data_IF_653375926427
#
_entry.id   IF_653375926427
#
_cell.length_a   1.000
_cell.length_b   1.000
_cell.length_c   1.000
_cell.angle_alpha   90.00
_cell.angle_beta   90.00
_cell.angle_gamma   90.00
#
_symmetry.space_group_name_H-M   'P 1'
#
loop_
_entity.id
_entity.type
_entity.pdbx_description
1 polymer ?
#
# COMPACT_ATOMS: atom_id res chain seq x y z
N UNK A 1 26.96 -25.95 25.66
CA UNK A 1 25.95 -26.89 25.24
C UNK A 1 27.39 -27.53 23.73
N UNK A 2 26.94 -28.63 23.67
CA UNK A 2 27.94 -29.41 22.85
C UNK A 2 27.37 -29.26 21.27
N UNK A 3 27.50 -28.75 20.39
CA UNK A 3 27.16 -28.33 19.03
C UNK A 3 27.81 -28.97 17.86
N UNK A 4 26.67 -30.14 17.08
CA UNK A 4 27.14 -30.92 15.71
C UNK A 4 27.36 -29.77 14.38
N UNK A 5 26.35 -28.80 13.96
CA UNK A 5 25.53 -28.21 12.97
C UNK A 5 24.88 -27.00 13.33
N UNK A 6 24.69 -26.41 12.52
CA UNK A 6 24.02 -25.11 13.09
C UNK A 6 23.78 -24.40 11.59
N UNK A 7 22.52 -23.99 11.50
CA UNK A 7 22.33 -23.31 9.83
C UNK A 7 21.18 -22.37 10.43
N UNK A 8 21.54 -21.16 10.31
CA UNK A 8 20.48 -20.13 10.50
C UNK A 8 20.90 -18.84 9.34
N UNK A 9 19.41 -18.67 8.68
CA UNK A 9 19.05 -17.70 7.57
C UNK A 9 17.82 -17.16 8.08
N UNK A 10 18.13 -16.06 7.06
CA UNK A 10 16.64 -15.28 6.95
C UNK A 10 16.74 -14.67 5.82
N UNK A 11 15.57 -14.15 4.80
CA UNK A 11 15.32 -13.89 3.88
C UNK A 11 14.46 -12.73 3.57
N UNK A 12 14.42 -11.46 2.55
CA UNK A 12 13.80 -10.64 2.35
C UNK A 12 12.01 -10.77 2.54
N UNK A 13 11.71 -9.87 3.30
CA UNK A 13 10.62 -10.33 3.64
C UNK A 13 9.89 -11.61 4.41
N UNK A 14 11.09 -11.96 5.23
CA UNK A 14 11.30 -13.13 6.51
C UNK A 14 10.98 -11.96 7.41
N UNK A 15 10.36 -11.89 8.62
CA UNK A 15 10.08 -10.83 9.41
C UNK A 15 11.29 -11.47 10.42
N UNK A 16 11.61 -12.80 10.45
CA UNK A 16 12.75 -13.42 11.76
C UNK A 16 13.91 -14.02 11.21
N UNK A 17 14.98 -14.16 11.76
CA UNK A 17 16.20 -15.36 11.52
C UNK A 17 15.43 -16.89 12.32
N UNK A 18 15.52 -17.77 11.10
CA UNK A 18 15.14 -19.22 11.49
C UNK A 18 16.38 -20.36 10.94
N UNK A 19 16.22 -20.99 12.26
CA UNK A 19 16.89 -21.93 11.66
C UNK A 19 17.29 -23.49 12.68
N UNK A 20 17.95 -24.58 12.57
CA UNK A 20 18.30 -25.50 13.14
C UNK A 20 19.73 -25.43 14.12
N UNK A 21 19.65 -25.80 15.03
CA UNK A 21 20.94 -26.43 15.75
C UNK A 21 20.86 -27.68 16.37
N UNK A 22 22.08 -28.84 15.89
CA UNK A 22 22.14 -29.93 16.22
C UNK A 22 22.54 -30.24 17.59
N UNK A 23 22.41 -30.94 18.53
CA UNK A 23 23.10 -31.59 19.73
C UNK A 23 23.87 -32.88 19.34
N UNK A 24 24.82 -33.14 20.16
CA UNK A 24 25.17 -34.39 20.47
C UNK A 24 25.11 -34.85 21.62
N UNK A 25 24.67 -33.73 22.99
CA UNK A 25 24.26 -34.48 24.31
C UNK A 25 22.89 -34.38 24.96
N UNK A 26 22.48 -35.69 25.08
CA UNK A 26 20.96 -35.34 25.15
C UNK A 26 20.84 -34.86 26.67
N UNK A 27 21.99 -34.62 27.80
CA UNK A 27 21.68 -33.79 28.82
C UNK A 27 21.30 -32.34 28.04
N UNK A 28 22.36 -31.50 27.78
CA UNK A 28 21.90 -30.44 26.75
C UNK A 28 20.37 -30.26 26.27
N UNK A 29 20.00 -31.48 25.55
CA UNK A 29 18.90 -31.39 24.48
C UNK A 29 17.53 -31.12 25.90
N UNK A 30 17.78 -32.57 26.95
CA UNK A 30 16.11 -32.20 27.78
C UNK A 30 16.63 -31.35 28.86
N UNK A 31 17.58 -30.44 28.78
CA UNK A 31 17.52 -29.23 29.15
C UNK A 31 16.97 -28.17 29.04
N UNK A 32 16.75 -28.02 27.73
CA UNK A 32 15.99 -26.75 27.02
C UNK A 32 14.76 -26.89 26.82
N UNK A 33 14.25 -26.04 26.60
CA UNK A 33 12.46 -26.03 26.78
C UNK A 33 11.81 -25.09 25.56
N UNK A 34 11.07 -25.50 24.94
CA UNK A 34 10.21 -24.40 24.43
C UNK A 34 10.50 -23.13 24.47
N UNK A 35 10.60 -21.73 23.76
CA UNK A 35 10.54 -20.54 24.31
C UNK A 35 11.42 -19.86 25.01
N UNK A 36 12.71 -21.23 25.34
CA UNK A 36 13.67 -20.54 26.09
C UNK A 36 15.00 -19.62 24.76
N UNK A 37 15.18 -18.78 25.88
CA UNK A 37 16.11 -17.92 24.92
C UNK A 37 17.31 -18.10 24.62
N UNK A 38 17.58 -18.17 23.43
CA UNK A 38 19.22 -19.12 22.83
C UNK A 38 19.89 -18.01 22.25
N UNK A 39 21.39 -17.69 22.20
CA UNK A 39 22.15 -17.28 22.10
C UNK A 39 23.16 -18.13 21.44
N UNK A 40 23.25 -17.68 19.63
CA UNK A 40 24.16 -18.51 18.62
C UNK A 40 25.27 -18.00 18.16
N UNK A 41 26.62 -18.36 18.47
CA UNK A 41 27.50 -17.34 17.61
C UNK A 41 28.51 -17.84 16.43
N UNK A 42 28.42 -17.37 15.53
CA UNK A 42 29.00 -17.69 13.98
C UNK A 42 30.19 -17.22 13.82
N UNK A 43 30.69 -16.96 13.61
CA UNK A 43 32.52 -16.33 13.31
C UNK A 43 32.74 -15.33 13.88
N UNK A 44 32.01 -14.63 15.12
CA UNK A 44 32.16 -13.58 15.75
C UNK A 44 30.60 -13.18 15.74
N UNK A 45 29.82 -13.22 15.23
CA UNK A 45 28.67 -12.93 14.87
C UNK A 45 27.53 -13.37 15.84
N UNK A 46 26.83 -12.67 16.27
CA UNK A 46 26.12 -13.01 17.27
C UNK A 46 24.47 -12.84 17.30
N UNK A 47 23.62 -14.04 17.49
CA UNK A 47 22.61 -14.04 16.70
C UNK A 47 21.50 -14.22 18.51
N UNK A 48 20.09 -13.44 18.60
CA UNK A 48 19.69 -13.27 19.88
C UNK A 48 18.26 -14.20 18.87
N UNK A 49 18.13 -15.48 19.63
CA UNK A 49 17.02 -16.14 19.06
C UNK A 49 16.17 -16.73 20.09
N UNK A 50 15.44 -17.65 19.91
CA UNK A 50 14.83 -18.42 20.98
C UNK A 50 14.20 -19.89 20.54
N UNK A 51 14.12 -20.60 20.77
CA UNK A 51 13.71 -22.06 20.92
C UNK A 51 12.40 -22.49 20.36
N UNK A 52 12.15 -22.60 19.31
CA UNK A 52 10.58 -22.87 18.28
C UNK A 52 10.40 -24.40 18.39
N UNK A 53 11.01 -25.16 18.72
CA UNK A 53 10.65 -26.43 18.72
C UNK A 53 11.60 -27.39 18.67
N UNK A 54 11.66 -28.72 19.23
CA UNK A 54 12.26 -29.74 19.36
C UNK A 54 12.05 -30.95 18.71
N UNK A 55 12.94 -31.79 18.22
CA UNK A 55 13.19 -32.88 17.50
C UNK A 55 14.22 -33.97 18.15
N UNK A 56 13.83 -34.85 18.17
CA UNK A 56 14.88 -36.60 18.49
C UNK A 56 14.06 -36.96 17.54
N UNK A 57 15.22 -37.90 16.69
CA UNK A 57 14.92 -38.51 15.66
C UNK A 57 15.86 -39.43 16.20
N UNK A 58 15.69 -40.96 16.19
CA UNK A 58 15.89 -42.39 16.30
C UNK A 58 15.91 -43.02 14.94
N UNK A 59 16.82 -43.23 14.21
CA UNK A 59 16.80 -44.23 13.33
C UNK A 59 17.87 -45.61 13.47
N UNK A 60 16.95 -46.57 14.22
CA UNK A 60 17.55 -47.82 14.34
C UNK A 60 18.98 -48.20 14.81
N UNK A 61 20.04 -48.44 14.31
CA UNK A 61 21.23 -48.34 14.87
C UNK A 61 22.01 -46.76 14.45
N UNK A 62 21.71 -45.74 14.24
CA UNK A 62 22.23 -44.76 13.94
C UNK A 62 22.09 -44.15 15.20
N UNK A 63 23.22 -43.40 15.62
CA UNK A 63 23.38 -42.16 16.79
C UNK A 63 22.09 -41.17 16.69
N UNK A 64 21.00 -41.19 17.76
CA UNK A 64 20.29 -40.43 17.52
C UNK A 64 20.73 -38.54 17.30
N UNK A 65 19.38 -38.09 16.62
CA UNK A 65 19.83 -36.69 15.98
C UNK A 65 18.48 -35.92 17.06
N UNK A 66 19.17 -35.49 17.74
CA UNK A 66 19.22 -34.16 18.76
C UNK A 66 19.36 -32.59 17.93
N UNK A 67 17.54 -32.36 17.08
CA UNK A 67 17.78 -30.98 16.89
C UNK A 67 16.75 -29.86 17.66
N UNK A 68 17.09 -28.76 17.99
CA UNK A 68 16.31 -27.33 18.16
C UNK A 68 15.94 -26.79 16.62
N UNK A 69 15.09 -26.35 16.58
CA UNK A 69 14.57 -25.50 15.63
C UNK A 69 14.81 -23.49 16.33
N UNK A 70 14.85 -23.08 15.92
CA UNK A 70 15.28 -21.42 16.61
C UNK A 70 14.61 -20.50 15.34
N UNK A 71 14.10 -19.39 16.45
CA UNK A 71 13.53 -18.29 15.32
C UNK A 71 14.07 -17.02 16.06
N UNK A 72 13.89 -16.00 15.83
CA UNK A 72 14.28 -14.75 16.22
C UNK A 72 13.00 -14.12 17.02
N UNK A 73 13.08 -13.79 18.34
CA UNK A 73 12.35 -13.06 19.60
C UNK A 73 11.27 -12.30 19.13
N UNK A 74 11.32 -11.54 17.74
CA UNK A 74 10.21 -10.95 16.67
C UNK A 74 9.55 -11.55 16.61
N UNK A 75 9.28 -12.89 16.54
CA UNK A 75 7.83 -13.76 16.34
C UNK A 75 7.24 -13.97 17.54
N UNK A 76 7.26 -13.33 18.64
CA UNK A 76 6.53 -13.04 19.64
C UNK A 76 5.90 -11.84 19.20
N UNK A 77 5.62 -11.13 18.20
CA UNK A 77 4.80 -10.04 18.09
C UNK A 77 3.98 -10.54 16.88
N UNK A 78 4.15 -11.38 16.13
CA UNK A 78 2.92 -12.54 15.53
C UNK A 78 2.21 -13.70 15.49
N UNK A 79 1.26 -13.97 14.79
CA UNK A 79 0.70 -15.58 15.19
C UNK A 79 1.54 -16.19 15.04
N UNK A 80 1.56 -17.69 15.66
CA UNK A 80 0.50 -17.59 17.08
C UNK A 80 0.84 -17.13 18.09
N UNK A 81 1.92 -16.59 18.38
CA UNK A 81 2.48 -15.86 19.49
C UNK A 81 2.51 -14.69 20.00
N UNK A 82 1.53 -13.92 19.29
CA UNK A 82 1.14 -12.59 19.75
C UNK A 82 -0.01 -12.74 19.70
N UNK A 83 -1.21 -12.10 20.54
CA UNK A 83 -3.05 -11.86 20.49
C UNK A 83 -2.83 -11.01 19.33
N UNK A 84 -4.16 -11.10 18.81
CA UNK A 84 -4.32 -9.44 17.80
C UNK A 84 -4.84 -8.80 19.15
N UNK A 85 -4.62 -7.27 18.53
CA UNK A 85 -4.77 -6.46 18.95
C UNK A 85 -5.78 -5.34 18.21
N UNK A 86 -6.90 -4.38 18.45
CA UNK A 86 -7.77 -2.92 18.31
C UNK A 86 -6.49 -1.97 18.56
N UNK A 87 -6.05 -1.60 17.64
CA UNK A 87 -5.09 -0.02 17.74
C UNK A 87 -5.62 0.52 17.06
N UNK A 88 -6.13 2.20 17.85
CA UNK A 88 -6.50 3.72 16.99
C UNK A 88 -5.34 4.56 17.62
N UNK A 89 -5.11 5.67 16.69
CA UNK A 89 -4.13 6.59 17.00
C UNK A 89 -5.23 7.85 17.03
N UNK A 90 -5.43 8.31 17.87
CA UNK A 90 -6.28 9.65 18.64
C UNK A 90 -6.35 11.23 17.55
N UNK A 91 -4.90 10.86 17.27
CA UNK A 91 -3.79 12.08 16.55
C UNK A 91 -3.65 11.79 15.32
N UNK A 92 -3.53 12.45 14.29
CA UNK A 92 -2.06 12.11 13.34
C UNK A 92 -0.86 11.88 13.57
N UNK A 93 -0.49 10.76 13.25
CA UNK A 93 1.28 10.20 14.11
C UNK A 93 1.55 9.92 12.59
N UNK A 94 3.11 9.83 12.95
CA UNK A 94 4.20 9.84 12.18
C UNK A 94 3.91 7.85 11.71
N UNK A 95 4.28 7.46 10.66
CA UNK A 95 4.34 6.17 10.33
C UNK A 95 5.47 5.44 11.18
N UNK A 96 6.50 5.89 11.65
CA UNK A 96 7.21 5.08 12.60
C UNK A 96 6.36 4.80 14.09
N UNK A 97 5.92 5.99 14.46
CA UNK A 97 5.82 6.03 16.01
C UNK A 97 4.25 5.60 16.30
N UNK A 98 3.54 4.90 14.72
CA UNK A 98 2.35 4.00 14.78
C UNK A 98 2.59 2.85 14.75
N UNK A 99 4.03 2.11 13.91
CA UNK A 99 4.64 0.85 14.08
C UNK A 99 5.41 0.60 15.60
N UNK A 100 6.26 1.41 16.47
CA UNK A 100 6.27 1.51 17.29
C UNK A 100 5.68 1.52 18.61
N UNK A 101 4.15 1.68 18.76
CA UNK A 101 3.17 1.85 19.76
C UNK A 101 2.52 0.38 18.84
N UNK A 102 2.43 0.03 17.92
CA UNK A 102 1.94 -1.32 18.26
C UNK A 102 2.54 -2.53 18.55
N UNK A 103 3.95 -2.60 18.12
CA UNK A 103 4.83 -3.48 18.70
C UNK A 103 5.23 -3.03 20.04
N UNK A 104 4.71 -1.86 20.89
CA UNK A 104 5.45 -1.65 22.14
C UNK A 104 7.09 -1.52 22.36
N UNK A 105 7.79 -1.09 21.31
CA UNK A 105 9.44 -0.73 21.37
C UNK A 105 9.99 -0.32 20.46
N UNK A 106 10.75 0.38 20.17
CA UNK A 106 11.34 1.41 19.52
C UNK A 106 12.13 0.43 18.27
N UNK A 107 12.19 0.91 17.14
CA UNK A 107 12.44 -0.19 16.02
C UNK A 107 13.49 0.65 15.01
N UNK A 108 14.78 0.05 14.86
CA UNK A 108 15.48 0.69 13.75
C UNK A 108 14.66 1.14 12.43
N UNK A 109 14.60 2.81 11.84
CA UNK A 109 13.82 3.21 10.70
C UNK A 109 14.59 3.76 10.29
N UNK A 110 14.81 2.52 8.97
CA UNK A 110 15.80 3.45 7.68
C UNK A 110 14.89 3.16 6.29
N UNK A 111 13.14 3.68 6.65
CA UNK A 111 12.34 4.55 5.67
C UNK A 111 11.91 5.38 5.65
N UNK A 112 10.86 6.23 4.77
CA UNK A 112 11.05 7.12 4.54
C UNK A 112 9.56 6.90 6.09
N UNK A 113 9.68 8.57 6.97
CA UNK A 113 8.55 8.32 8.21
C UNK A 113 7.72 9.81 7.31
N UNK A 114 6.49 9.16 7.44
CA UNK A 114 5.74 10.33 6.81
C UNK A 114 4.14 10.67 8.08
N UNK A 115 3.76 11.47 8.18
CA UNK A 115 2.31 11.93 8.71
C UNK A 115 1.49 11.08 8.26
N UNK A 116 0.53 10.34 9.14
CA UNK A 116 -0.48 9.81 8.46
C UNK A 116 -1.86 10.43 9.25
N UNK A 117 -2.72 10.70 8.67
CA UNK A 117 -4.03 10.66 9.20
C UNK A 117 -4.82 10.03 10.38
N UNK A 118 -4.99 10.74 11.61
CA UNK A 118 -5.58 10.16 12.79
C UNK A 118 -6.89 9.10 12.02
N UNK A 119 -7.59 9.88 11.60
CA UNK A 119 -9.05 8.77 10.77
C UNK A 119 -8.66 7.85 9.75
N UNK A 120 -7.06 7.52 9.54
CA UNK A 120 -6.69 6.48 8.84
C UNK A 120 -6.55 5.01 9.92
N UNK A 121 -5.78 5.68 11.16
CA UNK A 121 -4.97 4.94 11.94
C UNK A 121 -6.09 4.17 12.78
N UNK A 122 -6.66 2.98 12.01
CA UNK A 122 -7.30 2.04 12.63
C UNK A 122 -7.60 0.81 12.45
N UNK A 123 -7.05 -0.11 13.31
CA UNK A 123 -6.16 -1.36 12.68
C UNK A 123 -7.27 -2.54 13.37
N UNK A 124 -7.74 -3.62 13.04
CA UNK A 124 -8.64 -4.30 13.92
C UNK A 124 -8.42 -5.52 13.77
N UNK A 125 -8.69 -6.24 15.37
CA UNK A 125 -8.24 -8.06 15.16
C UNK A 125 -6.26 -7.82 14.46
N UNK A 126 -5.76 -7.17 14.49
CA UNK A 126 -4.53 -7.49 13.80
C UNK A 126 -3.65 -7.44 14.95
N UNK A 127 -2.47 -8.53 14.69
CA UNK A 127 -0.84 -8.84 15.13
C UNK A 127 -0.24 -7.21 15.20
N UNK A 128 0.71 -7.37 16.29
CA UNK A 128 1.43 -6.05 16.60
C UNK A 128 2.00 -6.48 14.97
N UNK A 129 2.92 -6.88 14.85
CA UNK A 129 3.88 -7.27 13.53
C UNK A 129 3.30 -7.05 12.39
N UNK A 130 1.93 -7.40 12.14
CA UNK A 130 1.16 -7.12 11.52
C UNK A 130 1.06 -6.01 10.71
N UNK A 131 0.34 -4.88 11.85
CA UNK A 131 0.16 -3.59 11.86
C UNK A 131 1.96 -2.96 11.33
N UNK A 132 3.05 -2.70 11.56
CA UNK A 132 4.11 -2.93 11.44
C UNK A 132 4.23 -3.06 10.04
N UNK A 133 4.17 -4.30 9.59
CA UNK A 133 3.97 -4.75 8.14
C UNK A 133 3.22 -3.95 7.36
N UNK A 134 2.25 -3.74 7.68
CA UNK A 134 1.10 -2.86 7.12
C UNK A 134 1.87 -1.44 6.43
N UNK A 135 1.87 -0.99 7.57
CA UNK A 135 2.85 0.30 7.91
C UNK A 135 3.44 0.80 6.10
N UNK A 136 5.07 -0.27 6.70
CA UNK A 136 6.05 -0.68 6.02
C UNK A 136 5.59 -0.72 4.49
N UNK A 137 5.32 -1.96 4.30
CA UNK A 137 5.10 -1.77 3.22
C UNK A 137 3.69 -1.06 2.27
N UNK A 138 3.20 -0.75 2.83
CA UNK A 138 2.40 0.92 2.33
C UNK A 138 3.31 1.76 1.72
N UNK A 139 4.60 2.07 2.12
CA UNK A 139 5.32 2.82 1.66
C UNK A 139 6.70 1.98 0.54
N UNK A 140 6.88 0.57 0.09
CA UNK A 140 6.70 -0.06 -0.15
C UNK A 140 8.57 -0.42 0.66
N UNK A 141 8.41 -0.43 1.60
CA UNK A 141 9.54 -0.78 2.64
C UNK A 141 9.29 -2.27 2.78
N UNK A 142 10.11 -3.08 4.08
CA UNK A 142 10.38 -4.53 4.56
C UNK A 142 10.42 -4.18 5.76
N UNK A 143 9.62 -5.30 6.71
CA UNK A 143 9.96 -5.48 8.26
C UNK A 143 11.28 -6.71 8.27
N UNK A 144 12.08 -6.22 9.02
CA UNK A 144 12.94 -7.59 9.11
C UNK A 144 13.55 -7.35 10.62
N UNK A 145 14.75 -8.52 10.99
CA UNK A 145 15.38 -8.65 12.17
C UNK A 145 16.68 -8.81 12.17
N UNK A 146 17.32 -7.89 12.56
CA UNK A 146 18.61 -7.70 13.09
C UNK A 146 19.36 -8.97 14.00
N UNK A 147 20.25 -9.14 13.66
CA UNK A 147 21.25 -10.48 14.74
C UNK A 147 20.51 -10.30 15.84
N UNK A 148 20.61 -9.35 16.68
CA UNK A 148 20.72 -8.69 18.05
C UNK A 148 19.07 -9.14 18.03
N UNK A 149 18.53 -9.61 17.52
CA UNK A 149 16.99 -9.42 17.61
C UNK A 149 15.94 -7.97 17.53
N UNK A 150 16.46 -6.98 17.26
CA UNK A 150 16.45 -6.23 17.11
C UNK A 150 15.48 -5.51 16.02
N UNK A 151 14.11 -5.49 16.12
CA UNK A 151 13.12 -4.74 14.97
C UNK A 151 14.08 -3.92 13.77
N UNK A 152 13.91 -4.00 12.58
CA UNK A 152 14.46 -3.19 11.57
C UNK A 152 13.70 -2.61 10.14
N UNK A 153 13.03 -1.19 10.20
CA UNK A 153 11.79 -1.25 9.08
C UNK A 153 12.95 -0.85 8.00
N UNK A 154 13.03 -0.99 6.56
CA UNK A 154 13.72 -0.19 5.76
C UNK A 154 12.93 -0.18 4.25
N UNK A 155 13.60 0.91 3.32
CA UNK A 155 13.36 0.30 1.96
C UNK A 155 13.54 -0.98 1.60
N UNK A 156 12.88 -1.46 1.11
CA UNK A 156 13.23 -3.01 -0.30
C UNK A 156 14.10 -2.65 -0.86
N UNK A 157 14.59 -1.83 -1.72
CA UNK A 157 15.47 -1.23 -2.31
C UNK A 157 16.17 -0.15 -1.68
N UNK A 158 17.15 -0.18 -0.53
CA UNK A 158 18.05 0.89 -0.03
C UNK A 158 18.63 1.72 -0.88
N UNK A 159 19.19 1.32 -2.29
CA UNK A 159 19.75 1.72 -3.21
C UNK A 159 19.18 1.51 -4.66
N UNK A 160 18.52 2.75 -5.23
CA UNK A 160 17.94 2.26 -6.51
C UNK A 160 18.98 1.69 -7.46
N UNK A 161 18.11 0.25 -8.34
CA UNK A 161 19.04 -0.56 -9.20
C UNK A 161 19.71 -0.08 -9.95
N UNK A 162 19.65 1.42 -10.85
CA UNK A 162 20.62 1.67 -11.29
C UNK A 162 21.83 2.70 -10.87
N UNK A 163 21.57 2.64 -9.87
CA UNK A 163 23.22 3.32 -8.83
C UNK A 163 23.72 2.08 -8.06
N UNK A 164 23.32 1.22 -8.20
CA UNK A 164 24.24 -0.63 -7.79
C UNK A 164 25.42 -0.75 -8.42
N UNK A 165 25.96 0.02 -9.23
CA UNK A 165 27.19 0.01 -9.67
C UNK A 165 28.62 0.70 -10.00
N UNK A 166 27.42 2.12 -9.23
CA UNK A 166 27.81 3.36 -8.65
C UNK A 166 28.22 3.27 -7.25
N UNK A 167 27.72 2.72 -6.38
CA UNK A 167 27.40 2.43 -5.12
C UNK A 167 29.03 2.09 -4.55
N UNK A 168 29.62 2.70 -3.37
CA UNK A 168 30.92 1.94 -2.95
C UNK A 168 30.23 0.66 -1.99
N UNK A 169 31.04 -0.53 -2.40
CA UNK A 169 30.36 -1.84 -1.91
C UNK A 169 31.68 -2.31 -0.69
N UNK A 170 31.52 -2.24 0.50
CA UNK A 170 32.67 -2.56 1.69
C UNK A 170 33.27 -3.86 1.29
N UNK A 171 34.30 -3.75 1.33
CA UNK A 171 35.74 -4.70 0.94
C UNK A 171 35.39 -6.46 1.22
N UNK A 172 34.87 -6.05 2.76
CA UNK A 172 33.49 -7.85 3.20
C UNK A 172 32.70 -8.03 2.50
N UNK A 173 31.71 -6.92 1.50
CA UNK A 173 31.34 -7.45 0.80
C UNK A 173 31.21 -7.63 -1.01
N UNK A 174 32.76 -7.78 -0.81
CA UNK A 174 33.17 -8.44 -2.37
C UNK A 174 33.61 -9.47 -2.49
N UNK A 175 32.96 -10.33 -3.56
CA UNK A 175 33.34 -11.67 -3.28
C UNK A 175 33.78 -12.04 -4.77
N UNK A 176 35.28 -13.34 -4.81
CA UNK A 176 35.78 -13.62 -5.62
C UNK A 176 35.41 -15.19 -5.63
N UNK A 177 35.86 -15.33 -6.96
CA UNK A 177 36.21 -16.64 -7.36
C UNK A 177 37.59 -17.88 -7.23
N UNK A 178 38.45 -17.14 -6.86
CA UNK A 178 39.70 -17.55 -6.39
C UNK A 178 39.72 -18.00 -4.93
N UNK A 179 39.18 -17.10 -3.80
CA UNK A 179 39.15 -17.38 -2.19
C UNK A 179 37.98 -17.14 -1.87
N UNK A 180 36.57 -16.98 -2.41
CA UNK A 180 35.78 -16.90 -1.68
C UNK A 180 34.26 -17.93 -2.36
N UNK A 181 33.95 -17.78 -3.47
CA UNK A 181 33.03 -18.58 -4.30
C UNK A 181 33.21 -20.03 -4.18
N UNK A 182 32.13 -21.04 -3.80
CA UNK A 182 32.37 -22.51 -3.34
C UNK A 182 31.18 -23.21 -4.78
N UNK A 183 30.03 -22.50 -4.64
CA UNK A 183 28.91 -22.19 -5.64
C UNK A 183 28.36 -21.06 -6.16
N UNK A 184 28.06 -21.24 -7.40
CA UNK A 184 27.04 -20.35 -8.10
C UNK A 184 26.32 -20.83 -8.50
N UNK A 185 24.71 -20.79 -9.15
CA UNK A 185 23.84 -20.81 -9.70
C UNK A 185 23.10 -19.84 -10.23
N UNK A 186 22.67 -19.25 -11.36
CA UNK A 186 21.96 -18.27 -11.75
C UNK A 186 20.51 -18.93 -12.51
N UNK A 187 19.65 -18.29 -11.97
CA UNK A 187 17.93 -18.91 -12.70
C UNK A 187 18.10 -17.98 -13.40
N UNK A 188 17.46 -18.26 -14.65
CA UNK A 188 16.57 -17.14 -15.53
C UNK A 188 15.61 -17.73 -15.98
N UNK A 189 14.44 -16.23 -16.11
CA UNK A 189 13.15 -16.41 -16.07
C UNK A 189 13.06 -15.38 -16.89
N UNK A 190 11.69 -15.11 -17.43
CA UNK A 190 11.17 -14.00 -18.22
C UNK A 190 11.13 -12.24 -17.63
N UNK A 191 11.52 -11.89 -17.57
CA UNK A 191 12.08 -10.33 -16.28
C UNK A 191 10.88 -9.74 -16.59
N UNK A 192 9.97 -9.31 -15.30
CA UNK A 192 9.43 -8.07 -15.06
C UNK A 192 9.87 -6.98 -15.49
N UNK A 193 9.12 -6.53 -16.26
CA UNK A 193 9.61 -4.70 -16.81
C UNK A 193 8.59 -3.59 -16.32
N UNK A 194 8.76 -2.86 -15.17
CA UNK A 194 8.10 -1.85 -15.14
C UNK A 194 8.65 -0.07 -15.12
N UNK A 195 8.24 0.44 -15.23
CA UNK A 195 9.34 1.57 -15.75
C UNK A 195 8.33 3.10 -15.42
N UNK A 196 7.16 2.89 -15.73
CA UNK A 196 6.22 3.62 -15.04
C UNK A 196 4.93 3.19 -13.83
N UNK A 197 4.53 3.89 -12.86
CA UNK A 197 3.68 3.56 -12.32
C UNK A 197 2.74 4.79 -11.54
N UNK A 198 1.53 4.62 -11.18
CA UNK A 198 1.17 5.98 -10.81
C UNK A 198 0.43 5.13 -9.56
N UNK A 199 0.43 6.12 -8.44
CA UNK A 199 0.74 6.01 -7.11
C UNK A 199 -1.02 7.27 -6.71
N UNK A 200 -1.93 7.13 -5.94
CA UNK A 200 -2.35 7.66 -5.73
C UNK A 200 -3.20 7.21 -3.39
N UNK A 201 -4.04 7.91 -3.16
CA UNK A 201 -4.16 7.87 -1.40
C UNK A 201 -5.76 7.43 -1.66
N UNK A 202 -6.06 7.71 -2.64
CA UNK A 202 -7.75 7.39 -2.58
C UNK A 202 -8.37 6.86 -3.94
N UNK A 203 -8.91 5.80 -3.59
CA UNK A 203 -9.55 5.48 -5.54
C UNK A 203 -10.36 6.87 -6.20
N UNK A 204 -10.06 7.00 -7.58
CA UNK A 204 -10.79 7.98 -8.25
C UNK A 204 -12.19 7.40 -8.62
N UNK A 205 -13.05 7.92 -7.19
CA UNK A 205 -14.26 7.20 -7.69
C UNK A 205 -14.74 8.33 -8.35
N UNK A 206 -16.14 7.92 -9.38
CA UNK A 206 -16.11 9.32 -10.31
C UNK A 206 -16.98 10.46 -9.50
N UNK A 207 -16.85 11.43 -10.65
CA UNK A 207 -16.67 12.82 -9.76
C UNK A 207 -18.48 12.74 -10.32
N UNK A 208 -19.34 13.25 -9.54
CA UNK A 208 -20.37 13.74 -10.47
C UNK A 208 -20.34 14.94 -10.78
N UNK A 209 -20.72 15.41 -12.48
CA UNK A 209 -21.36 16.44 -12.65
C UNK A 209 -22.33 16.16 -13.62
N UNK A 210 -23.52 16.60 -13.24
CA UNK A 210 -24.82 16.94 -14.13
C UNK A 210 -25.28 18.16 -13.81
N UNK A 211 -26.16 18.65 -15.09
CA UNK A 211 -26.97 20.10 -15.98
C UNK A 211 -28.18 19.64 -15.65
N UNK A 212 -28.95 20.25 -14.91
CA UNK A 212 -30.46 20.15 -15.44
C UNK A 212 -31.15 21.59 -16.20
N UNK A 213 -32.23 21.72 -16.77
CA UNK A 213 -32.57 23.10 -16.48
C UNK A 213 -33.35 23.64 -15.03
N UNK A 214 -33.76 24.69 -14.99
CA UNK A 214 -34.06 24.95 -13.71
C UNK A 214 -35.77 25.33 -14.09
N UNK A 215 -36.19 24.56 -14.24
CA UNK A 215 -38.01 23.99 -14.12
C UNK A 215 -38.72 24.32 -12.52
N UNK A 216 -38.07 24.87 -11.52
CA UNK A 216 -38.73 24.84 -10.29
C UNK A 216 -39.59 25.79 -10.32
N UNK A 217 -40.59 26.14 -9.95
CA UNK A 217 -41.57 27.12 -10.30
C UNK A 217 -41.08 28.39 -9.35
N UNK A 218 -40.00 28.06 -8.46
CA UNK A 218 -39.65 29.42 -7.76
C UNK A 218 -38.27 30.06 -7.94
N UNK A 219 -37.91 28.89 -9.39
CA UNK A 219 -36.35 29.10 -9.87
C UNK A 219 -36.41 30.24 -10.38
N UNK A 220 -34.88 29.92 -10.96
CA UNK A 220 -34.83 31.08 -12.33
C UNK A 220 -35.44 31.10 -13.64
N UNK A 221 -36.09 30.08 -13.96
CA UNK A 221 -36.69 30.35 -15.15
C UNK A 221 -38.32 30.37 -14.35
N UNK A 222 -38.71 30.51 -13.49
CA UNK A 222 -40.12 30.68 -12.99
C UNK A 222 -41.11 29.54 -13.47
N UNK A 223 -40.44 28.29 -13.10
CA UNK A 223 -41.35 26.97 -13.72
C UNK A 223 -41.62 26.68 -15.24
N UNK A 224 -40.55 27.87 -16.13
CA UNK A 224 -40.55 27.12 -17.88
C UNK A 224 -39.70 26.20 -18.34
N UNK A 225 -39.55 25.50 -18.64
CA UNK A 225 -38.13 24.61 -19.34
C UNK A 225 -38.44 24.65 -21.29
N UNK A 226 -39.26 25.18 -21.55
CA UNK A 226 -38.89 25.33 -23.13
C UNK A 226 -39.40 27.01 -23.30
N UNK A 227 -38.28 27.14 -24.24
CA UNK A 227 -37.71 28.76 -24.53
C UNK A 227 -37.83 29.11 -25.55
N UNK A 228 -37.86 30.52 -26.42
CA UNK A 228 -37.88 31.21 -27.27
C UNK A 228 -37.03 31.84 -27.72
N UNK A 229 -36.10 32.20 -28.72
CA UNK A 229 -35.02 32.84 -29.16
C UNK A 229 -35.41 34.37 -28.66
N UNK A 230 -34.45 34.84 -28.22
CA UNK A 230 -34.18 35.89 -27.39
C UNK A 230 -34.27 35.88 -25.69
N UNK A 231 -34.98 34.72 -25.43
CA UNK A 231 -34.80 33.91 -24.00
C UNK A 231 -33.43 34.03 -23.41
N UNK A 232 -33.67 33.84 -21.86
CA UNK A 232 -32.46 33.30 -21.08
C UNK A 232 -32.98 32.05 -20.38
N UNK A 233 -32.17 31.01 -20.69
CA UNK A 233 -32.62 29.52 -20.15
C UNK A 233 -31.33 29.62 -19.14
N UNK A 234 -31.91 29.26 -18.13
CA UNK A 234 -31.44 28.95 -16.90
C UNK A 234 -31.11 27.65 -16.26
N UNK A 235 -29.96 26.83 -16.05
CA UNK A 235 -29.54 25.93 -15.89
C UNK A 235 -28.97 25.25 -14.34
N UNK A 236 -29.57 24.33 -13.51
CA UNK A 236 -28.91 24.19 -12.34
C UNK A 236 -27.54 23.02 -12.94
N UNK A 237 -26.52 23.17 -12.01
CA UNK A 237 -25.24 22.50 -12.17
C UNK A 237 -24.99 21.62 -10.65
N UNK A 238 -25.06 20.45 -10.60
CA UNK A 238 -24.40 19.93 -9.25
C UNK A 238 -23.02 18.97 -9.88
N UNK A 239 -22.09 19.65 -8.93
CA UNK A 239 -20.95 19.27 -8.62
C UNK A 239 -20.30 18.64 -7.66
N UNK A 240 -19.45 17.36 -7.59
CA UNK A 240 -18.49 16.97 -6.56
C UNK A 240 -17.65 17.98 -6.36
N UNK A 241 -17.78 19.39 -5.60
CA UNK A 241 -17.25 20.06 -5.01
C UNK A 241 -15.57 19.60 -4.50
N UNK A 242 -15.60 18.84 -3.97
CA UNK A 242 -14.43 17.80 -3.50
C UNK A 242 -13.11 17.66 -4.52
N UNK A 243 -13.82 17.33 -5.86
CA UNK A 243 -13.02 16.65 -6.90
C UNK A 243 -12.80 17.40 -7.84
N UNK A 244 -13.77 18.45 -8.29
CA UNK A 244 -14.39 19.23 -9.62
C UNK A 244 -13.49 20.42 -8.95
N UNK A 245 -12.70 21.34 -9.41
CA UNK A 245 -12.42 22.74 -9.22
C UNK A 245 -12.80 23.50 -10.23
N UNK A 246 -12.88 23.31 -11.23
CA UNK A 246 -13.25 23.95 -12.42
C UNK A 246 -14.02 23.26 -13.03
N UNK A 247 -15.53 24.48 -13.46
CA UNK A 247 -16.40 23.85 -14.71
C UNK A 247 -16.95 24.83 -15.72
N UNK A 248 -16.51 24.15 -16.68
CA UNK A 248 -16.64 25.20 -17.79
C UNK A 248 -18.29 24.81 -18.73
N UNK A 249 -18.79 25.95 -19.52
CA UNK A 249 -19.69 25.76 -20.10
C UNK A 249 -19.51 26.15 -21.43
N UNK A 250 -19.71 25.51 -22.10
CA UNK A 250 -19.71 25.61 -23.61
C UNK A 250 -21.11 25.59 -24.31
N UNK A 251 -22.05 26.77 -24.77
CA UNK A 251 -23.38 26.36 -25.53
C UNK A 251 -22.82 26.73 -27.34
N UNK A 252 -23.69 25.63 -28.25
CA UNK A 252 -23.47 25.68 -29.06
C UNK A 252 -23.67 26.93 -29.59
N UNK A 253 -24.70 27.67 -29.09
CA UNK A 253 -25.01 29.06 -30.01
C UNK A 253 -25.97 29.88 -28.30
N UNK A 254 -25.57 30.83 -28.48
CA UNK A 254 -25.64 31.61 -27.23
C UNK A 254 -24.80 31.95 -26.59
N UNK A 255 -25.07 33.10 -25.23
CA UNK A 255 -23.44 33.56 -24.60
C UNK A 255 -24.13 33.26 -23.29
N UNK A 256 -23.19 32.48 -22.13
CA UNK A 256 -23.39 32.25 -21.26
C UNK A 256 -22.97 33.43 -20.58
N UNK A 257 -23.86 33.55 -19.60
CA UNK A 257 -24.66 34.09 -18.39
C UNK A 257 -24.63 34.38 -17.10
N UNK A 258 -23.49 34.72 -16.04
CA UNK A 258 -23.33 34.18 -14.79
C UNK A 258 -25.00 34.19 -14.26
N UNK A 259 -25.08 33.50 -13.23
CA UNK A 259 -26.36 32.94 -12.24
C UNK A 259 -26.03 32.74 -10.68
N UNK A 260 -26.42 33.40 -9.69
CA UNK A 260 -26.18 33.27 -8.17
C UNK A 260 -26.54 31.75 -8.04
N UNK A 261 -25.18 31.01 -6.94
CA UNK A 261 -26.15 30.40 -6.75
C UNK A 261 -27.42 30.03 -5.82
N UNK A 262 -28.10 28.70 -6.43
CA UNK A 262 -29.64 28.11 -5.86
C UNK A 262 -29.14 27.26 -4.62
N UNK A 263 -29.94 27.84 -3.65
CA UNK A 263 -30.38 26.95 -2.56
C UNK A 263 -31.87 26.37 -2.08
N UNK A 264 -32.13 25.18 -2.32
CA UNK A 264 -33.39 24.74 -2.26
C UNK A 264 -33.53 23.19 -1.44
N UNK A 265 -34.94 23.29 -1.02
CA UNK A 265 -35.40 21.74 -0.48
C UNK A 265 -35.78 21.07 -1.80
N UNK A 266 -35.03 19.37 -1.78
CA UNK A 266 -35.69 18.75 -2.35
C UNK A 266 -36.15 17.12 -1.46
N UNK A 267 -36.99 16.53 -2.54
CA UNK A 267 -37.78 15.74 -1.71
C UNK A 267 -37.38 14.37 -2.60
N UNK A 268 -37.21 13.23 -1.90
CA UNK A 268 -36.62 12.36 -2.63
C UNK A 268 -37.48 10.94 -2.02
N UNK A 269 -38.34 10.00 -2.71
CA UNK A 269 -38.68 8.50 -2.00
C UNK A 269 -37.37 7.82 -2.60
N UNK A 270 -37.10 7.03 -1.36
CA UNK A 270 -35.75 6.18 -1.46
C UNK A 270 -36.11 5.07 -0.99
N UNK A 271 -35.57 3.45 -1.44
CA UNK A 271 -36.02 2.47 -1.14
C UNK A 271 -34.86 1.29 -1.00
N UNK A 272 -35.03 1.32 0.58
CA UNK A 272 -34.34 -0.37 1.17
C UNK A 272 -34.74 -0.99 1.01
N UNK A 273 -34.54 -2.07 1.28
CA UNK A 273 -34.09 -3.85 1.08
C UNK A 273 -33.19 -4.84 2.35
N UNK A 274 -33.59 -6.05 2.16
CA UNK A 274 -32.69 -6.54 3.48
C UNK A 274 -31.46 -7.24 2.17
N UNK A 275 -31.05 -6.35 1.01
CA UNK A 275 -29.58 -6.69 0.70
C UNK A 275 -29.20 -5.24 0.49
N UNK A 276 -29.77 -3.96 0.86
CA UNK A 276 -29.22 -2.88 0.54
C UNK A 276 -29.80 -1.90 1.20
N UNK A 277 -28.94 -1.33 2.32
CA UNK A 277 -28.92 -1.06 3.38
C UNK A 277 -28.43 0.49 2.59
N UNK A 278 -27.54 1.12 1.86
CA UNK A 278 -27.44 2.36 1.27
C UNK A 278 -27.74 2.55 0.21
N UNK A 279 -27.97 3.85 -0.28
CA UNK A 279 -29.17 4.63 -1.31
C UNK A 279 -28.52 5.53 -1.66
N UNK A 280 -28.47 5.79 -3.08
CA UNK A 280 -27.86 7.35 -3.58
C UNK A 280 -29.01 8.14 -3.37
N UNK A 281 -28.82 9.93 -3.30
CA UNK A 281 -29.86 10.93 -3.64
C UNK A 281 -29.77 10.96 -4.72
N UNK A 282 -30.15 11.79 -5.46
CA UNK A 282 -30.43 12.27 -6.77
C UNK A 282 -29.28 13.12 -6.99
N UNK A 283 -29.61 13.87 -5.75
CA UNK A 283 -28.51 15.44 -6.01
C UNK A 283 -27.74 15.26 -4.42
N UNK A 284 -26.67 15.90 -4.75
CA UNK A 284 -25.53 16.13 -3.53
C UNK A 284 -26.03 16.50 -2.37
N UNK A 285 -26.24 16.55 -1.35
CA UNK A 285 -26.64 17.09 -0.18
C UNK A 285 -25.63 17.35 1.20
N UNK A 286 -25.47 18.64 1.99
CA UNK A 286 -25.01 18.78 3.29
C UNK A 286 -25.36 18.50 4.43
N UNK A 287 -26.89 18.36 4.42
CA UNK A 287 -27.99 18.44 5.45
C UNK A 287 -29.61 17.45 5.03
N UNK A 288 -29.26 16.51 5.78
CA UNK A 288 -31.14 15.93 5.77
C UNK A 288 -31.77 16.87 6.53
N UNK A 289 -32.90 17.38 5.95
CA UNK A 289 -33.92 18.37 7.22
C UNK A 289 -34.50 17.48 8.02
N UNK A 290 -35.13 16.47 6.80
CA UNK A 290 -36.69 15.76 7.41
C UNK A 290 -36.55 13.88 6.77
N UNK A 291 -36.84 12.92 7.95
CA UNK A 291 -37.17 11.57 7.04
C UNK A 291 -38.45 11.30 7.15
N UNK A 292 -39.27 11.00 6.35
CA UNK A 292 -40.68 10.37 6.34
C UNK A 292 -40.41 9.20 6.29
N UNK A 293 -40.89 7.49 6.75
CA UNK A 293 -41.04 6.68 6.77
C UNK A 293 -42.26 6.19 6.23
N UNK A 294 -42.81 5.60 5.07
CA UNK A 294 -43.73 4.34 4.81
C UNK A 294 -43.49 3.07 4.91
N UNK A 295 -44.53 3.02 6.16
CA UNK A 295 -43.63 1.24 5.89
C UNK A 295 -42.94 1.32 7.42
N UNK A 296 -42.02 0.38 7.55
CA UNK A 296 -41.16 -0.02 8.39
C UNK A 296 -39.58 1.14 8.97
N UNK A 297 -39.97 1.91 10.12
CA UNK A 297 -39.13 2.28 10.18
C UNK A 297 -37.95 2.27 10.15
N UNK A 298 -36.65 2.45 9.84
CA UNK A 298 -35.44 2.00 9.72
C UNK A 298 -34.34 3.13 10.22
N UNK A 299 -34.92 3.41 11.15
CA UNK A 299 -34.18 4.63 11.85
C UNK A 299 -33.72 5.99 11.53
N UNK A 300 -32.84 6.36 11.89
CA UNK A 300 -32.20 7.85 11.62
C UNK A 300 -31.26 7.20 9.82
N UNK A 301 -31.33 8.02 8.73
CA UNK A 301 -30.76 8.21 7.83
C UNK A 301 -29.25 8.91 8.07
N UNK A 302 -28.60 8.04 7.94
CA UNK A 302 -26.89 8.45 8.10
C UNK A 302 -26.39 8.83 6.69
N UNK A 303 -25.80 10.13 6.40
CA UNK A 303 -25.22 10.79 4.83
C UNK A 303 -23.70 10.07 5.40
N UNK A 304 -23.41 10.26 3.71
CA UNK A 304 -22.22 9.23 3.44
C UNK A 304 -21.43 10.84 3.44
N UNK A 305 -19.85 10.52 3.51
CA UNK A 305 -18.95 11.51 3.32
C UNK A 305 -18.98 11.81 1.56
N UNK A 306 -19.52 10.91 1.11
CA UNK A 306 -20.00 11.50 -0.69
C UNK A 306 -20.97 13.00 -0.64
N UNK A 307 -22.05 12.99 0.50
CA UNK A 307 -22.60 13.87 0.31
C UNK A 307 -24.08 13.47 -0.45
N UNK A 308 -24.09 12.03 -0.91
CA UNK A 308 -25.01 11.68 -2.17
C UNK A 308 -25.24 10.24 -1.31
N UNK A 309 -24.78 9.62 -0.80
CA UNK A 309 -25.39 8.24 -0.09
C UNK A 309 -26.28 8.50 0.97
N UNK A 310 -27.21 7.96 1.72
CA UNK A 310 -27.83 7.41 2.44
C UNK A 310 -27.81 5.82 3.27
N UNK A 311 -26.61 5.83 4.74
CA UNK A 311 -27.17 4.51 4.99
C UNK A 311 -28.58 4.44 6.46
N UNK A 312 -28.88 3.76 6.29
CA UNK A 312 -30.40 3.12 7.30
C UNK A 312 -30.00 2.87 8.35
N UNK A 313 -30.16 3.59 9.79
CA UNK A 313 -29.02 3.19 10.83
C UNK A 313 -29.89 1.67 11.35
N UNK A 314 -30.57 1.32 10.69
CA UNK A 314 -31.34 -0.33 11.01
C UNK A 314 -31.52 -1.05 9.53
N UNK A 315 -31.33 -2.45 9.60
CA UNK A 315 -31.16 -3.10 8.19
C UNK A 315 -32.56 -3.82 7.93
N UNK A 316 -33.40 -3.68 6.89
CA UNK A 316 -34.76 -4.03 6.67
C UNK A 316 -34.99 -3.59 5.86
N UNK A 317 -35.92 -3.78 5.35
CA UNK A 317 -37.25 -2.89 3.94
C UNK A 317 -37.69 -1.79 4.16
N UNK A 318 -37.57 -1.10 3.68
CA UNK A 318 -38.61 0.32 3.92
C UNK A 318 -38.45 1.13 2.56
N UNK A 319 -39.35 2.09 2.56
CA UNK A 319 -39.45 3.33 1.72
C UNK A 319 -39.11 4.40 2.80
N UNK A 320 -38.46 5.59 2.55
CA UNK A 320 -37.94 6.84 3.01
C UNK A 320 -38.77 8.29 2.49
N UNK A 321 -38.91 9.18 2.57
CA UNK A 321 -39.24 10.32 1.68
C UNK A 321 -38.32 11.17 2.53
N UNK A 322 -37.26 11.56 2.14
CA UNK A 322 -36.18 12.16 2.37
C UNK A 322 -35.83 13.75 1.85
N UNK A 323 -36.52 14.63 2.64
CA UNK A 323 -35.87 15.90 2.68
C UNK A 323 -35.15 16.69 2.94
N UNK A 324 -34.17 17.51 1.70
CA UNK A 324 -32.33 17.49 2.14
C UNK A 324 -32.48 19.07 1.47
N UNK A 325 -31.58 19.38 1.81
CA UNK A 325 -30.82 21.00 1.50
C UNK A 325 -30.35 20.80 0.22
N UNK A 326 -30.46 21.04 -1.27
CA UNK A 326 -29.46 21.18 -2.40
C UNK A 326 -28.80 22.89 -2.47
N UNK A 327 -27.64 22.88 -2.90
CA UNK A 327 -26.80 23.62 -3.47
C UNK A 327 -26.05 23.37 -4.45
N UNK A 328 -26.76 24.39 -5.43
CA UNK A 328 -26.04 24.15 -7.15
C UNK A 328 -25.68 25.71 -8.02
N UNK A 329 -24.57 25.23 -8.03
CA UNK A 329 -24.15 26.71 -9.07
C UNK A 329 -25.37 26.59 -9.99
N UNK A 330 -25.24 28.18 -10.69
CA UNK A 330 -26.39 28.36 -11.64
C UNK A 330 -25.62 29.25 -12.91
N UNK A 331 -26.13 28.87 -13.93
CA UNK A 331 -26.26 29.56 -14.86
C UNK A 331 -27.43 29.87 -16.06
N UNK A 332 -26.93 30.80 -16.86
CA UNK A 332 -27.96 31.39 -18.05
C UNK A 332 -27.10 31.13 -19.33
N UNK A 333 -27.54 30.57 -20.24
CA UNK A 333 -27.33 30.72 -21.95
C UNK A 333 -28.40 32.06 -22.90
N UNK A 334 -27.77 32.91 -22.91
CA UNK A 334 -28.49 33.74 -23.20
C UNK A 334 -28.80 33.37 -25.13
N UNK A 335 -30.05 33.10 -25.32
CA UNK A 335 -30.24 32.73 -26.58
C UNK A 335 -30.86 33.77 -28.01
N UNK A 336 -29.66 33.97 -28.71
CA UNK A 336 -30.28 35.26 -29.89
C UNK A 336 -31.76 34.71 -30.43
N UNK A 337 -32.21 35.55 -31.02
CA UNK A 337 -33.79 35.49 -31.79
C UNK A 337 -33.88 34.98 -32.63
N UNK A 338 -32.66 34.66 -33.34
CA UNK A 338 -32.25 33.87 -34.93
C UNK A 338 -31.13 33.12 -34.96
N UNK A 339 -30.81 32.02 -35.78
CA UNK A 339 -29.50 31.61 -35.96
C UNK A 339 -29.78 31.73 -37.42
N UNK A 340 -28.95 32.14 -38.01
CA UNK A 340 -28.78 32.55 -39.38
C UNK A 340 -30.51 33.06 -39.84
N UNK A 341 -31.32 32.56 -40.55
CA UNK A 341 -32.62 32.69 -40.99
C UNK A 341 -33.31 31.93 -40.16
N UNK A 342 -32.86 30.88 -39.09
CA UNK A 342 -34.22 30.26 -38.41
C UNK A 342 -34.39 30.47 -37.47
N UNK A 343 -36.16 30.30 -36.88
CA UNK A 343 -36.45 30.64 -35.71
C UNK A 343 -36.88 30.00 -34.64
N UNK A 344 -36.34 28.35 -35.25
CA UNK A 344 -36.14 27.29 -34.76
C UNK A 344 -35.11 26.44 -34.90
N UNK A 345 -33.86 26.35 -33.84
CA UNK A 345 -32.55 25.76 -33.90
C UNK A 345 -32.61 24.72 -32.56
N UNK A 346 -31.64 23.90 -32.57
CA UNK A 346 -31.19 22.83 -31.82
C UNK A 346 -29.95 23.89 -30.92
N UNK A 347 -30.07 23.77 -29.75
CA UNK A 347 -29.04 24.36 -28.35
C UNK A 347 -28.42 23.21 -27.70
N UNK A 348 -27.05 23.20 -27.89
CA UNK A 348 -26.51 21.95 -27.38
C UNK A 348 -25.79 22.89 -26.55
N UNK A 349 -25.49 22.03 -25.17
CA UNK A 349 -24.81 23.23 -23.76
C UNK A 349 -24.08 22.02 -23.38
N UNK A 350 -22.94 21.89 -23.54
CA UNK A 350 -21.26 21.10 -23.00
C UNK A 350 -20.99 21.43 -21.64
N UNK A 351 -20.96 20.58 -20.55
CA UNK A 351 -20.15 21.19 -19.37
C UNK A 351 -19.20 19.59 -19.30
N UNK A 352 -18.34 20.96 -18.97
CA UNK A 352 -16.72 20.13 -18.85
C UNK A 352 -16.35 19.74 -17.31
N UNK A 353 -16.00 19.44 -16.37
CA UNK A 353 -15.43 19.25 -15.18
C UNK A 353 -14.10 18.88 -15.33
N UNK A 354 -13.01 20.00 -14.38
CA UNK A 354 -11.55 19.42 -14.53
C UNK A 354 -11.56 18.46 -12.97
N UNK A 355 -11.74 17.38 -12.66
CA UNK A 355 -10.88 16.38 -11.71
C UNK A 355 -9.63 16.38 -11.44
N UNK A 356 -9.05 17.34 -10.28
CA UNK A 356 -7.96 17.52 -9.95
C UNK A 356 -7.62 16.45 -9.16
N UNK A 357 -6.92 15.14 -9.16
CA UNK A 357 -7.09 14.05 -8.23
C UNK A 357 -5.65 14.77 -7.70
N UNK A 358 -5.57 15.93 -6.26
CA UNK A 358 -4.10 16.13 -5.80
C UNK A 358 -3.27 15.00 -5.41
N UNK A 359 -4.01 13.43 -5.13
CA UNK A 359 -3.29 12.51 -4.28
C UNK A 359 -2.59 11.90 -5.89
N UNK A 360 -2.80 12.00 -7.27
CA UNK A 360 -2.12 11.49 -7.90
C UNK A 360 -0.31 11.49 -8.00
N UNK A 361 0.00 10.67 -8.11
CA UNK A 361 1.84 10.83 -8.41
C UNK A 361 2.32 9.74 -9.44
N UNK A 362 2.41 10.45 -10.46
CA UNK A 362 3.18 9.88 -11.75
C UNK A 362 5.26 9.19 -11.57
N UNK A 363 5.20 8.08 -11.06
CA UNK A 363 6.63 7.98 -10.82
C UNK A 363 6.83 6.92 -12.48
N UNK A 364 8.29 7.45 -12.75
CA UNK A 364 8.20 6.95 -14.09
C UNK A 364 10.20 7.14 -14.28
N UNK A 365 10.58 6.17 -14.96
CA UNK A 365 12.04 5.85 -15.22
C UNK A 365 12.13 5.89 -16.54
N UNK A 366 13.34 6.94 -17.60
CA UNK A 366 12.62 6.74 -18.81
C UNK A 366 11.54 6.94 -19.57
N UNK A 367 11.36 6.21 -20.98
CA UNK A 367 10.26 6.83 -21.75
C UNK A 367 9.17 5.92 -20.71
N UNK A 368 8.84 4.87 -19.93
CA UNK A 368 7.32 4.43 -19.29
C UNK A 368 6.96 3.90 -19.83
N UNK A 369 7.38 2.67 -21.11
CA UNK A 369 7.36 1.78 -22.05
C UNK A 369 6.45 0.67 -21.56
N UNK A 370 6.71 0.82 -19.92
CA UNK A 370 6.39 -0.64 -19.44
C UNK A 370 5.73 -0.17 -18.24
N UNK A 371 4.51 0.13 -18.32
CA UNK A 371 3.62 0.31 -17.15
C UNK A 371 3.07 -0.54 -16.45
N UNK A 372 3.19 -0.32 -14.85
CA UNK A 372 2.83 -1.23 -13.84
C UNK A 372 1.59 -0.73 -13.53
N UNK A 373 0.98 -1.93 -12.42
CA UNK A 373 -0.42 -1.55 -11.82
C UNK A 373 -0.06 -0.74 -11.01
N UNK A 374 -1.32 0.18 -11.11
CA UNK A 374 -2.01 1.37 -10.46
C UNK A 374 -1.81 1.21 -8.97
N UNK A 375 -1.41 1.49 -8.04
CA UNK A 375 -1.38 1.80 -6.62
C UNK A 375 -2.63 2.40 -6.06
N UNK A 376 -3.25 2.19 -5.32
CA UNK A 376 -4.23 3.21 -4.29
C UNK A 376 -3.99 2.29 -2.92
N UNK A 377 -3.53 3.20 -2.52
CA UNK A 377 -3.45 2.85 -0.51
C UNK A 377 -3.73 4.30 0.20
N UNK A 378 -4.42 3.71 0.99
CA UNK A 378 -4.80 5.40 1.99
C UNK A 378 -3.76 5.84 2.90
N UNK A 379 -2.74 4.95 3.14
CA UNK A 379 -1.56 5.24 4.40
C UNK A 379 -0.54 6.21 3.43
N UNK A 380 -0.75 6.35 2.01
CA UNK A 380 0.29 7.03 1.25
C UNK A 380 -0.08 8.23 1.56
N UNK A 381 -0.34 9.29 2.53
CA UNK A 381 -0.59 11.09 2.30
C UNK A 381 0.03 11.57 1.91
N UNK A 382 1.46 11.30 1.61
CA UNK A 382 2.21 12.68 1.13
C UNK A 382 3.32 12.00 0.40
N UNK A 383 3.80 13.36 -0.61
CA UNK A 383 4.58 13.18 -1.54
C UNK A 383 6.06 12.07 -1.69
N UNK A 384 6.41 12.02 -0.21
CA UNK A 384 7.36 10.91 0.21
C UNK A 384 7.50 9.95 0.03
N UNK A 385 6.20 9.56 0.83
CA UNK A 385 5.46 8.18 1.04
C UNK A 385 5.23 7.59 -0.66
N UNK A 386 4.45 8.39 -1.81
CA UNK A 386 4.26 7.61 -2.46
C UNK A 386 5.27 7.80 -3.99
N UNK A 387 6.59 8.82 -3.53
CA UNK A 387 7.57 8.65 -4.08
C UNK A 387 8.34 7.56 -3.81
N UNK A 388 8.62 6.80 -2.59
CA UNK A 388 9.04 5.54 -1.57
C UNK A 388 8.20 4.11 -2.42
N UNK A 389 7.39 4.37 -2.33
CA UNK A 389 6.38 3.23 -2.58
C UNK A 389 6.36 2.99 -4.44
N UNK A 390 6.74 4.26 -5.23
CA UNK A 390 6.43 4.06 -6.74
C UNK A 390 7.93 3.74 -7.37
N UNK A 391 9.23 3.86 -6.07
CA UNK A 391 10.44 3.54 -6.54
C UNK A 391 10.57 2.08 -6.55
N UNK A 392 10.09 1.91 -5.38
CA UNK A 392 9.99 0.41 -4.69
C UNK A 392 9.75 -0.55 -5.55
N UNK A 393 8.24 -0.49 -6.77
CA UNK A 393 8.15 -0.99 -7.83
C UNK A 393 8.65 -0.47 -9.03
N UNK A 394 9.28 0.13 -9.51
CA UNK A 394 10.24 0.33 -10.39
C UNK A 394 11.38 -0.41 -9.80
N UNK A 395 12.13 -0.17 -9.17
CA UNK A 395 13.02 -1.46 -8.78
C UNK A 395 12.38 -2.47 -8.83
N UNK A 396 11.35 -3.32 -8.26
CA UNK A 396 10.93 -4.50 -8.81
C UNK A 396 11.33 -4.81 -9.95
N UNK A 397 11.00 -3.94 -10.97
CA UNK A 397 10.29 -4.39 -12.25
C UNK A 397 11.78 -4.06 -13.32
N UNK A 398 12.81 -4.13 -12.56
CA UNK A 398 14.26 -3.27 -13.07
C UNK A 398 14.47 -4.73 -13.90
N UNK A 399 14.07 -5.88 -14.10
CA UNK A 399 14.47 -7.28 -14.63
C UNK A 399 15.09 -8.00 -14.28
N UNK A 400 15.20 -7.86 -12.30
CA UNK A 400 16.21 -8.54 -12.16
C UNK A 400 15.96 -10.33 -12.13
N UNK A 401 17.44 -10.87 -12.17
CA UNK A 401 17.78 -12.10 -12.24
C UNK A 401 17.79 -12.79 -10.48
N UNK A 402 18.00 -13.96 -10.35
CA UNK A 402 18.05 -14.53 -8.86
C UNK A 402 19.23 -15.66 -9.00
N UNK A 403 20.17 -15.43 -8.32
CA UNK A 403 21.30 -16.07 -8.36
C UNK A 403 21.25 -16.12 -7.03
N UNK A 404 22.18 -17.63 -6.44
CA UNK A 404 22.50 -18.65 -5.46
C UNK A 404 23.45 -18.51 -5.70
N UNK A 405 24.35 -17.98 -4.24
CA UNK A 405 25.70 -18.72 -4.29
C UNK A 405 26.23 -18.87 -3.08
N UNK A 406 27.02 -19.87 -2.75
CA UNK A 406 27.58 -20.43 -1.79
C UNK A 406 29.39 -19.51 -1.63
N UNK A 407 29.78 -19.23 -0.38
CA UNK A 407 30.64 -18.79 -0.52
C UNK A 407 31.36 -19.16 1.26
N UNK A 408 32.61 -19.26 0.85
CA UNK A 408 33.63 -19.18 2.42
C UNK A 408 32.37 -17.92 3.50
N UNK A 409 32.22 -18.28 4.58
CA UNK A 409 31.82 -17.57 5.95
C UNK A 409 32.04 -16.10 5.30
N UNK A 410 30.81 -15.42 5.42
CA UNK A 410 30.51 -14.22 5.49
C UNK A 410 30.11 -13.73 6.25
N UNK A 411 29.96 -12.91 7.40
CA UNK A 411 29.02 -12.46 8.71
C UNK A 411 28.93 -11.29 8.47
N UNK A 412 28.06 -10.56 8.80
CA UNK A 412 26.97 -9.07 8.83
C UNK A 412 27.16 -8.90 7.61
N UNK A 413 27.06 -10.05 6.48
CA UNK A 413 25.54 -9.47 5.34
C UNK A 413 24.49 -10.07 5.72
N UNK A 414 22.96 -8.86 5.00
CA UNK A 414 22.34 -8.72 5.41
C UNK A 414 20.90 -8.87 4.23
N UNK A 415 19.97 -9.44 4.26
CA UNK A 415 18.91 -9.17 3.50
C UNK A 415 18.83 -7.25 3.20
N UNK A 416 18.94 -7.20 1.73
CA UNK A 416 19.23 -5.25 1.14
C UNK A 416 20.46 -4.80 1.26
N UNK A 417 21.85 -5.34 1.49
CA UNK A 417 22.66 -5.13 1.41
C UNK A 417 23.58 -5.13 -0.02
N UNK A 418 24.04 -4.58 -0.86
CA UNK A 418 24.96 -4.85 -1.71
C UNK A 418 26.12 -5.55 -2.16
N UNK A 419 26.45 -6.53 -2.86
CA UNK A 419 27.43 -7.50 -2.70
C UNK A 419 28.14 -6.95 -4.01
N UNK A 420 29.41 -7.37 -4.55
CA UNK A 420 29.99 -7.49 -5.64
C UNK A 420 30.66 -8.44 -5.56
N UNK A 421 30.57 -9.30 -7.18
CA UNK A 421 30.66 -10.81 -6.76
C UNK A 421 31.96 -10.36 -8.74
N UNK A 422 32.77 -11.24 -8.20
CA UNK A 422 33.66 -10.86 -9.27
C UNK A 422 33.78 -12.85 -9.27
N UNK A 423 33.31 -13.42 -10.60
CA UNK A 423 33.42 -14.63 -10.64
C UNK A 423 33.64 -14.72 -12.39
N UNK A 424 34.90 -15.40 -12.78
CA UNK A 424 35.09 -15.56 -14.28
C UNK A 424 34.25 -16.06 -15.27
N UNK A 425 33.48 -17.20 -14.46
CA UNK A 425 32.57 -18.11 -15.11
C UNK A 425 31.19 -17.43 -15.43
N UNK A 426 31.08 -16.45 -14.47
CA UNK A 426 29.44 -15.64 -15.10
C UNK A 426 29.53 -13.99 -15.85
N UNK A 427 30.99 -14.47 -15.80
CA UNK A 427 31.52 -13.03 -17.30
C UNK A 427 32.14 -11.97 -16.73
N UNK A 428 31.75 -10.74 -16.82
CA UNK A 428 32.03 -9.33 -15.91
C UNK A 428 31.54 -9.51 -14.62
N UNK A 429 32.32 -8.97 -13.75
CA UNK A 429 31.75 -8.84 -12.70
C UNK A 429 30.33 -7.58 -12.28
N UNK A 430 29.74 -8.10 -11.26
CA UNK A 430 28.48 -7.09 -11.25
C UNK A 430 28.24 -7.06 -9.31
N UNK A 431 27.35 -5.62 -9.58
CA UNK A 431 26.33 -6.13 -8.11
C UNK A 431 25.20 -5.89 -8.06
N UNK A 432 24.99 -6.65 -6.87
CA UNK A 432 23.50 -7.39 -6.53
C UNK A 432 23.21 -6.66 -5.29
N UNK A 433 21.49 -6.93 -5.15
CA UNK A 433 21.03 -6.89 -3.54
C UNK A 433 20.93 -8.20 -3.45
N UNK A 434 21.50 -8.49 -2.13
CA UNK A 434 20.88 -9.29 -1.21
C UNK A 434 19.56 -9.98 -0.95
N UNK A 435 19.04 -11.23 -1.10
CA UNK A 435 17.71 -11.39 -0.82
C UNK A 435 17.40 -12.37 -0.31
N UNK A 436 18.56 -13.04 0.45
CA UNK A 436 18.39 -13.72 1.61
C UNK A 436 20.06 -14.37 1.71
N UNK A 437 20.10 -14.42 3.54
CA UNK A 437 21.40 -14.81 3.85
C UNK A 437 21.11 -16.28 4.60
N UNK A 438 21.86 -17.32 4.70
CA UNK A 438 22.02 -18.43 5.56
C UNK A 438 23.54 -18.83 5.49
N UNK A 439 23.72 -19.01 6.73
CA UNK A 439 25.11 -19.38 7.56
C UNK A 439 24.99 -21.15 7.81
N UNK A 440 25.69 -21.92 7.54
CA UNK A 440 25.78 -23.18 7.75
C UNK A 440 27.15 -23.63 8.54
N UNK A 441 27.04 -23.92 9.86
CA UNK A 441 28.26 -24.40 10.26
C UNK A 441 28.13 -25.90 10.50
N UNK A 442 28.89 -26.42 10.12
CA UNK A 442 29.14 -28.20 10.33
C UNK A 442 30.50 -28.48 10.46
N UNK A 443 30.97 -29.43 11.92
CA UNK A 443 32.00 -29.71 12.38
C UNK A 443 32.63 -28.14 12.51
N UNK A 444 34.32 -28.46 12.05
CA UNK A 444 34.94 -26.98 11.52
C UNK A 444 34.56 -26.24 10.47
N UNK A 445 33.93 -26.58 9.44
CA UNK A 445 33.37 -25.60 8.32
C UNK A 445 32.38 -24.85 8.57
N UNK A 446 32.77 -23.48 8.12
CA UNK A 446 31.68 -22.67 7.76
C UNK A 446 31.57 -22.10 6.92
N UNK A 447 30.29 -21.75 6.30
CA UNK A 447 29.93 -21.61 4.73
C UNK A 447 28.42 -20.20 4.68
N UNK A 448 28.83 -19.32 3.77
CA UNK A 448 27.51 -18.02 3.60
C UNK A 448 26.88 -18.93 2.56
N UNK A 449 25.73 -19.38 2.38
CA UNK A 449 25.01 -18.83 1.47
C UNK A 449 24.05 -18.11 1.57
N UNK A 450 24.16 -17.25 -0.25
CA UNK A 450 23.41 -15.73 -0.18
C UNK A 450 22.21 -16.27 -1.18
N UNK A 451 20.78 -15.92 -1.39
CA UNK A 451 20.47 -15.48 -2.51
C UNK A 451 20.40 -13.64 -2.88
N UNK A 452 20.79 -13.56 -4.11
CA UNK A 452 21.19 -12.35 -4.62
C UNK A 452 20.19 -12.28 -6.52
N UNK A 453 19.47 -10.72 -5.78
CA UNK A 453 18.88 -10.42 -6.96
C UNK A 453 20.32 -9.48 -7.51
N UNK A 454 20.19 -9.86 -9.19
CA UNK A 454 21.04 -9.36 -9.76
C UNK A 454 20.25 -8.31 -11.22
N UNK A 455 20.93 -7.28 -11.32
CA UNK A 455 20.23 -6.23 -12.22
C UNK A 455 20.55 -6.93 -13.86
N UNK A 456 19.67 -6.21 -14.23
CA UNK A 456 20.50 -6.64 -15.92
C UNK A 456 21.70 -5.43 -16.19
N UNK A 457 22.71 -6.05 -16.75
CA UNK A 457 23.82 -5.39 -17.52
C UNK A 457 23.31 -4.70 -18.27
N UNK A 458 23.10 -3.07 -18.53
CA UNK A 458 22.04 -2.24 -19.92
C UNK A 458 23.67 -2.98 -21.03
N UNK A 459 23.19 -3.11 -22.23
CA UNK A 459 24.44 -3.15 -23.41
C UNK A 459 25.38 -2.32 -23.52
#
# INVERSE_FOLDING_TARGET
MSVVAINIGISEGGYAWTGTVTLDDLADFQRVTIGDPITVTIGGEVFSLMVDSKTLSRDGVNAPVMSLSVISPTALLDAPFARSVDLTMPVDTTARAVAESAVGAAILWDLVDWMIPASLLSFYAATPLSIARAIATSAGGMVETMPNGALRVRHRFPVPVPDWELTNIPDHHVLTDVVDNLSCMETYSVPELVDRVVVRSSEMKEALLSMEVDGRPSGLNGGITAFKGGMTAYFLVHADTEKIREVTVDPSVGNVVEASAQNYLATQLVHFDSTRRTVALETPTSNIVKVVWYGNSLGKLILGKDGKTVTSELPGTGIAQVHYTVQSFAFGVQLPKTVGDADRYPVNVALTGRVTDTSELVCQRGEGDHPGEDVVDPFLTTLDARLSRGRAIIDQGSGLREVSLTCVHRPGIMPGDLVKIHDAMMGRSWVGKVTGVRHDVRFSVMTTSLEVARGQSRP
#
